data_IF_488815458238
#
_entry.id   IF_488815458238
#
_cell.length_a   1.000
_cell.length_b   1.000
_cell.length_c   1.000
_cell.angle_alpha   90.00
_cell.angle_beta   90.00
_cell.angle_gamma   90.00
#
_symmetry.space_group_name_H-M   'P 1'
#
loop_
_entity.id
_entity.type
_entity.pdbx_description
1 polymer ?
#
# COMPACT_ATOMS: atom_id res chain seq x y z
N UNK A 1 -29.31 -13.55 -10.79
CA UNK A 1 -28.51 -14.18 -11.52
C UNK A 1 -27.73 -12.71 -11.46
N UNK A 2 -26.66 -12.82 -10.75
CA UNK A 2 -25.38 -11.50 -10.48
C UNK A 2 -24.42 -11.96 -12.15
N UNK A 3 -24.22 -10.63 -13.00
CA UNK A 3 -23.42 -10.64 -14.20
C UNK A 3 -22.21 -11.18 -13.86
N UNK A 4 -22.19 -12.33 -14.87
CA UNK A 4 -20.73 -12.56 -14.54
C UNK A 4 -19.48 -11.43 -14.81
N UNK A 5 -18.29 -11.14 -14.26
CA UNK A 5 -17.05 -10.73 -14.43
C UNK A 5 -16.54 -10.73 -15.96
N UNK A 6 -17.05 -9.35 -16.73
CA UNK A 6 -16.55 -9.41 -17.96
C UNK A 6 -14.57 -9.51 -17.88
N UNK A 7 -13.79 -10.54 -18.45
CA UNK A 7 -12.92 -10.82 -19.06
C UNK A 7 -12.33 -8.98 -19.09
N UNK A 8 -11.63 -8.67 -18.29
CA UNK A 8 -10.87 -7.04 -17.98
C UNK A 8 -9.36 -7.34 -19.09
N UNK A 9 -9.36 -6.74 -20.22
CA UNK A 9 -8.60 -6.46 -21.43
C UNK A 9 -6.68 -6.61 -20.11
N UNK A 10 -6.42 -7.60 -21.16
CA UNK A 10 -4.69 -7.41 -20.61
C UNK A 10 -3.75 -6.20 -20.69
N UNK A 11 -4.36 -5.34 -21.53
CA UNK A 11 -3.87 -4.02 -21.66
C UNK A 11 -4.37 -3.21 -20.62
N UNK A 12 -5.53 -3.13 -20.47
CA UNK A 12 -6.22 -2.24 -19.52
C UNK A 12 -5.12 -2.08 -18.45
N UNK A 13 -5.36 -3.64 -17.53
CA UNK A 13 -4.34 -4.27 -16.69
C UNK A 13 -2.54 -3.97 -16.67
N UNK A 14 -2.30 -3.77 -17.48
CA UNK A 14 -1.14 -3.54 -17.47
C UNK A 14 -1.41 -1.63 -17.48
N UNK A 15 -1.85 -1.18 -17.93
CA UNK A 15 -2.10 0.66 -18.20
C UNK A 15 -2.23 1.09 -17.02
N UNK A 16 -3.03 0.07 -16.21
CA UNK A 16 -3.65 0.41 -14.79
C UNK A 16 -2.59 0.57 -13.84
N UNK A 17 -1.74 -0.65 -13.91
CA UNK A 17 -0.45 -1.12 -13.18
C UNK A 17 0.68 0.09 -13.59
N UNK A 18 0.78 0.27 -15.02
CA UNK A 18 1.92 1.09 -14.95
C UNK A 18 1.79 2.83 -14.65
N UNK A 19 0.69 3.00 -14.83
CA UNK A 19 0.21 4.31 -14.19
C UNK A 19 0.41 4.40 -13.09
N UNK A 20 -0.01 3.35 -11.80
CA UNK A 20 0.10 3.70 -10.58
C UNK A 20 1.48 3.44 -10.21
N UNK A 21 2.33 3.12 -10.96
CA UNK A 21 3.49 2.61 -10.55
C UNK A 21 4.16 4.22 -10.89
N UNK A 22 4.13 4.69 -11.77
CA UNK A 22 4.83 6.29 -12.15
C UNK A 22 3.99 6.87 -11.56
N UNK A 23 2.84 6.69 -11.29
CA UNK A 23 2.46 8.30 -9.90
C UNK A 23 3.05 7.66 -8.49
N UNK A 24 3.38 6.58 -7.96
CA UNK A 24 4.00 6.34 -7.19
C UNK A 24 4.96 6.96 -6.69
N UNK A 25 6.34 6.32 -7.86
CA UNK A 25 7.29 6.28 -7.93
C UNK A 25 7.72 7.89 -8.27
N UNK A 26 7.07 8.51 -9.00
CA UNK A 26 7.07 10.54 -9.24
C UNK A 26 6.68 10.82 -7.87
N UNK A 27 5.67 11.05 -7.24
CA UNK A 27 5.55 11.07 -5.93
C UNK A 27 6.82 10.90 -4.85
N UNK A 28 7.11 9.62 -4.97
CA UNK A 28 8.32 9.56 -4.37
C UNK A 28 9.54 10.13 -4.86
N UNK A 29 9.96 10.12 -5.86
CA UNK A 29 10.80 10.87 -6.43
C UNK A 29 11.44 12.47 -5.95
N UNK A 30 9.31 12.68 -6.21
CA UNK A 30 9.12 14.39 -6.09
C UNK A 30 9.61 14.45 -4.33
N UNK A 31 9.44 13.75 -3.53
CA UNK A 31 9.44 14.17 -2.15
C UNK A 31 11.03 14.16 -1.70
N UNK A 32 11.60 13.06 -2.57
CA UNK A 32 13.49 13.00 -1.94
C UNK A 32 14.28 13.81 -3.15
N UNK A 33 13.72 14.63 -3.72
CA UNK A 33 14.66 15.48 -4.51
C UNK A 33 14.10 16.94 -4.19
N UNK A 34 12.94 17.48 -4.05
CA UNK A 34 12.46 18.59 -3.89
C UNK A 34 12.90 19.20 -2.47
N UNK A 35 13.43 18.27 -1.35
CA UNK A 35 13.32 19.00 -0.01
C UNK A 35 12.76 19.30 0.30
N UNK A 36 12.79 19.88 1.52
CA UNK A 36 11.79 20.83 2.64
C UNK A 36 10.53 19.97 3.28
N UNK A 37 10.27 20.71 4.43
CA UNK A 37 8.91 19.78 5.28
C UNK A 37 8.23 19.17 4.62
N UNK A 38 7.56 20.32 3.16
CA UNK A 38 6.09 19.06 2.84
C UNK A 38 6.60 18.23 1.93
N UNK A 39 7.99 17.86 1.46
CA UNK A 39 8.45 16.68 0.98
C UNK A 39 8.08 15.33 2.46
N UNK A 40 8.42 15.66 3.63
CA UNK A 40 8.65 15.04 4.71
C UNK A 40 6.87 14.45 4.69
N UNK A 41 6.40 15.29 4.89
CA UNK A 41 4.69 14.99 4.91
C UNK A 41 4.19 14.14 3.99
N UNK A 42 4.86 14.40 2.65
CA UNK A 42 4.09 13.95 1.26
C UNK A 42 5.04 12.24 1.37
N UNK A 43 6.08 11.98 1.84
CA UNK A 43 6.99 10.66 1.30
C UNK A 43 6.49 10.19 3.03
N UNK A 44 6.35 10.68 4.01
CA UNK A 44 6.13 10.36 5.08
C UNK A 44 4.51 9.47 4.83
N UNK A 45 3.88 10.41 4.67
CA UNK A 45 1.83 10.23 4.20
C UNK A 45 1.99 9.30 3.74
N UNK A 46 2.75 9.24 2.55
CA UNK A 46 2.80 7.86 1.66
C UNK A 46 2.34 6.54 2.06
N UNK A 47 3.76 6.76 2.86
CA UNK A 47 4.57 5.67 3.81
C UNK A 47 3.67 4.85 4.53
N UNK A 48 2.89 5.87 5.39
CA UNK A 48 1.99 5.77 6.88
C UNK A 48 0.36 4.93 5.68
N UNK A 49 0.40 5.14 4.76
CA UNK A 49 -1.24 4.77 3.63
C UNK A 49 -0.51 3.37 3.20
N UNK A 50 0.08 3.36 2.82
CA UNK A 50 1.27 2.07 2.27
C UNK A 50 0.79 1.07 3.83
N UNK A 51 1.15 1.36 4.82
CA UNK A 51 1.39 0.26 6.35
C UNK A 51 -0.16 0.17 6.40
N UNK A 52 -1.05 1.29 6.54
CA UNK A 52 -2.23 1.02 6.96
C UNK A 52 -3.36 -0.15 5.79
N UNK A 53 -2.87 0.27 4.48
CA UNK A 53 -3.10 -0.59 3.65
C UNK A 53 -2.78 -2.30 3.62
N UNK A 54 -1.94 -2.37 3.71
CA UNK A 54 -1.29 -3.17 3.84
C UNK A 54 -1.44 -4.31 5.02
N UNK A 55 -1.49 -3.64 6.04
CA UNK A 55 -2.09 -3.99 8.04
C UNK A 55 -3.60 -4.24 7.55
N UNK A 56 -4.66 -3.78 6.71
CA UNK A 56 -5.41 -4.31 6.65
C UNK A 56 -5.81 -5.08 5.57
N UNK A 57 -4.89 -5.07 4.51
CA UNK A 57 -4.99 -6.81 3.66
C UNK A 57 -4.21 -7.55 4.25
N UNK A 58 -3.82 -7.84 5.58
CA UNK A 58 -2.86 -8.50 5.87
C UNK A 58 -3.86 -9.23 7.48
N UNK A 59 -4.99 -8.30 7.88
CA UNK A 59 -6.00 -8.48 9.04
C UNK A 59 -7.07 -9.53 7.97
N UNK A 60 -7.11 -8.75 6.47
CA UNK A 60 -8.20 -9.53 5.93
C UNK A 60 -8.09 -10.87 5.48
N UNK A 61 -6.67 -11.10 4.94
CA UNK A 61 -6.05 -12.68 4.63
C UNK A 61 -5.63 -13.32 6.41
N UNK A 62 -5.41 -13.21 7.48
CA UNK A 62 -5.48 -13.77 8.63
C UNK A 62 -7.16 -14.16 8.61
N UNK A 63 -7.78 -13.59 8.84
CA UNK A 63 -9.42 -13.34 9.35
C UNK A 63 -9.91 -14.23 7.95
N UNK A 64 -9.71 -14.72 6.36
CA UNK A 64 -10.15 -15.51 5.94
C UNK A 64 -9.11 -16.64 6.06
N UNK A 65 -8.33 -17.34 6.36
CA UNK A 65 -7.67 -18.45 6.44
C UNK A 65 -7.50 -18.73 7.93
N UNK A 66 -7.95 -18.31 9.07
CA UNK A 66 -8.41 -18.65 10.19
C UNK A 66 -7.20 -18.32 11.05
N UNK A 67 -6.26 -18.27 10.48
CA UNK A 67 -5.07 -18.12 11.14
C UNK A 67 -4.85 -16.92 12.67
N UNK A 68 -4.30 -17.24 13.87
CA UNK A 68 -3.75 -16.65 14.83
C UNK A 68 -3.35 -15.54 14.47
N UNK A 69 -4.39 -14.34 14.91
CA UNK A 69 -3.69 -12.97 14.53
C UNK A 69 -3.02 -12.67 15.42
N UNK A 70 -1.34 -12.24 14.93
CA UNK A 70 -0.78 -11.63 15.31
C UNK A 70 -0.62 -10.07 15.65
N UNK A 71 -1.46 -9.29 16.14
CA UNK A 71 -2.14 -8.23 16.61
C UNK A 71 -0.63 -7.46 17.51
N UNK A 72 0.34 -7.87 17.90
CA UNK A 72 1.29 -7.62 18.27
C UNK A 72 2.95 -7.70 17.74
N UNK A 73 2.72 -8.47 16.92
CA UNK A 73 4.49 -8.54 16.07
C UNK A 73 4.23 -6.86 15.06
N UNK A 74 3.03 -6.16 14.30
CA UNK A 74 3.09 -4.94 14.19
C UNK A 74 3.19 -3.73 15.44
N UNK A 75 2.95 -3.68 16.31
CA UNK A 75 3.43 -3.33 17.64
C UNK A 75 4.48 -3.40 17.99
N UNK A 76 5.12 -4.84 18.02
CA UNK A 76 6.46 -4.83 18.91
C UNK A 76 7.82 -4.46 17.63
N UNK A 77 7.59 -4.82 16.21
CA UNK A 77 8.36 -4.03 15.01
C UNK A 77 8.44 -2.84 15.47
N UNK A 78 7.23 -1.85 15.14
CA UNK A 78 7.52 -0.68 15.55
C UNK A 78 8.31 -0.35 17.06
N UNK A 79 8.05 -1.21 17.99
CA UNK A 79 8.77 -0.50 19.04
C UNK A 79 10.23 -1.08 19.55
N UNK A 80 10.46 -1.90 18.51
CA UNK A 80 11.65 -2.92 18.62
C UNK A 80 12.89 -1.44 17.42
N UNK A 81 11.95 -0.74 16.54
CA UNK A 81 12.77 0.15 15.33
C UNK A 81 13.09 1.10 15.40
N UNK A 82 12.23 1.68 16.69
CA UNK A 82 12.15 3.13 17.85
C UNK A 82 13.59 2.66 18.59
#
# INVERSE_FOLDING_TARGET
MSPAPQPESKVTTLIRRLTSTVILLGVVFYGLLAGGPISVFLVGGLIMLLNIVGLFEFYGMVNANGLPRFKWLGLAGGVTLV
#
